data_IF_989992608307
#
_entry.id   IF_989992608307
#
_cell.length_a   1.000
_cell.length_b   1.000
_cell.length_c   1.000
_cell.angle_alpha   90.00
_cell.angle_beta   90.00
_cell.angle_gamma   90.00
#
_symmetry.space_group_name_H-M   'P 1'
#
loop_
_entity.id
_entity.type
_entity.pdbx_description
1 polymer ?
#
# COMPACT_ATOMS: atom_id res chain seq x y z
N UNK A 1 26.98 -19.55 15.31
CA UNK A 1 26.20 -18.77 14.23
C UNK A 1 24.61 -18.90 14.62
N UNK A 2 23.93 -18.01 15.68
CA UNK A 2 22.60 -18.34 16.16
C UNK A 2 21.52 -17.65 15.62
N UNK A 3 20.13 -18.44 15.31
CA UNK A 3 19.45 -19.32 14.92
C UNK A 3 18.36 -18.00 14.11
N UNK A 4 18.52 -16.91 15.32
CA UNK A 4 17.73 -15.70 15.09
C UNK A 4 17.49 -14.56 13.61
N UNK A 5 19.26 -14.84 13.64
CA UNK A 5 19.73 -13.87 13.02
C UNK A 5 19.35 -14.04 11.01
N UNK A 6 19.09 -15.40 10.52
CA UNK A 6 18.59 -15.66 9.60
C UNK A 6 17.16 -16.01 8.97
N UNK A 7 16.27 -15.92 10.62
CA UNK A 7 15.17 -15.76 10.57
C UNK A 7 14.70 -14.86 10.33
N UNK A 8 14.90 -13.27 11.14
CA UNK A 8 14.89 -12.21 11.04
C UNK A 8 14.70 -11.31 9.34
N UNK A 9 16.24 -12.16 9.10
CA UNK A 9 16.86 -11.98 7.91
C UNK A 9 15.76 -12.50 6.39
N UNK A 10 14.99 -13.21 6.98
CA UNK A 10 14.12 -13.96 5.98
C UNK A 10 12.81 -13.45 6.08
N UNK A 11 12.33 -12.77 7.25
CA UNK A 11 11.36 -11.99 7.21
C UNK A 11 11.03 -10.82 6.45
N UNK A 12 11.82 -10.00 6.57
CA UNK A 12 12.54 -8.47 6.17
C UNK A 12 12.42 -8.89 4.79
N UNK A 13 13.00 -10.30 3.92
CA UNK A 13 13.20 -10.83 2.66
C UNK A 13 11.65 -10.98 2.13
N UNK A 14 10.86 -11.55 2.56
CA UNK A 14 9.22 -12.02 2.50
C UNK A 14 8.99 -10.95 2.84
N UNK A 15 8.89 -9.50 3.43
CA UNK A 15 8.19 -8.24 3.63
C UNK A 15 8.00 -7.61 2.36
N UNK A 16 9.42 -8.06 1.71
CA UNK A 16 10.22 -6.64 0.68
C UNK A 16 9.52 -7.19 -0.28
N UNK A 17 9.00 -8.67 -0.37
CA UNK A 17 8.39 -9.56 -1.83
C UNK A 17 6.87 -8.35 -1.89
N UNK A 18 6.45 -8.73 -0.77
CA UNK A 18 4.93 -8.15 -0.75
C UNK A 18 4.83 -7.25 -0.73
N UNK A 19 5.79 -6.35 -0.07
CA UNK A 19 5.56 -4.65 -0.48
C UNK A 19 5.97 -4.33 -1.96
N UNK A 20 6.62 -5.35 -2.29
CA UNK A 20 6.14 -5.37 -4.07
C UNK A 20 5.64 -5.53 -4.98
N UNK A 21 4.79 -6.42 -4.46
CA UNK A 21 3.32 -7.26 -5.07
C UNK A 21 2.57 -6.02 -4.46
N UNK A 22 1.85 -5.78 -3.58
CA UNK A 22 1.45 -4.50 -3.08
C UNK A 22 1.86 -3.23 -3.80
N UNK A 23 2.63 -2.89 -4.63
CA UNK A 23 2.78 -1.65 -5.59
C UNK A 23 2.37 -2.68 -6.86
N UNK A 24 2.38 -3.68 -7.05
CA UNK A 24 1.54 -4.44 -8.34
C UNK A 24 0.28 -4.39 -8.19
N UNK A 25 -0.44 -4.55 -7.57
CA UNK A 25 -1.85 -4.65 -6.85
C UNK A 25 -2.53 -2.89 -7.33
N UNK A 26 -1.56 -1.90 -6.50
CA UNK A 26 -2.50 -0.86 -6.52
C UNK A 26 -2.05 -0.18 -8.05
N UNK A 27 -1.01 -0.55 -8.65
CA UNK A 27 -1.03 -0.12 -10.13
C UNK A 27 -2.17 -0.73 -10.85
N UNK A 28 -2.48 -1.61 -10.50
CA UNK A 28 -3.39 -2.86 -11.54
C UNK A 28 -4.82 -2.28 -10.81
N UNK A 29 -4.94 -1.31 -9.70
CA UNK A 29 -6.08 -0.59 -9.11
C UNK A 29 -7.13 -2.29 -8.03
N UNK A 30 -6.37 -3.06 -7.77
CA UNK A 30 -6.90 -4.39 -7.01
C UNK A 30 -6.52 -4.22 -5.56
N UNK A 31 -7.40 -3.73 -5.15
CA UNK A 31 -7.50 -2.43 -3.56
C UNK A 31 -7.81 -3.95 -2.73
N UNK A 32 -8.69 -5.23 -3.23
CA UNK A 32 -8.74 -6.27 -2.20
C UNK A 32 -7.53 -6.89 -2.28
N UNK A 33 -6.90 -7.25 -3.23
CA UNK A 33 -5.45 -7.88 -3.00
C UNK A 33 -4.74 -6.92 -2.47
N UNK A 34 -4.41 -5.69 -2.39
CA UNK A 34 -3.61 -4.84 -1.52
C UNK A 34 -3.85 -5.09 -0.09
N UNK A 35 -5.09 -5.09 0.18
CA UNK A 35 -5.39 -5.28 1.55
C UNK A 35 -5.00 -6.67 1.83
N UNK A 36 -5.41 -8.00 1.20
CA UNK A 36 -4.72 -9.17 1.71
C UNK A 36 -3.31 -8.71 2.06
N UNK A 37 -2.64 -8.33 0.69
CA UNK A 37 -0.87 -8.02 1.31
C UNK A 37 -0.99 -7.46 2.44
N UNK A 38 -1.15 -6.67 2.70
CA UNK A 38 -1.06 -5.66 3.80
C UNK A 38 -0.97 -6.74 5.02
N UNK A 39 -2.14 -7.20 5.44
CA UNK A 39 -1.97 -8.19 6.57
C UNK A 39 -1.10 -8.99 6.72
N UNK A 40 -0.38 -9.61 5.47
CA UNK A 40 0.29 -10.38 5.57
C UNK A 40 1.96 -10.16 5.72
N UNK A 41 1.94 -9.11 5.43
CA UNK A 41 2.82 -7.83 5.77
C UNK A 41 3.04 -7.62 7.01
N UNK A 42 2.17 -7.20 7.59
CA UNK A 42 1.81 -5.83 8.88
C UNK A 42 2.99 -7.08 10.12
N UNK A 43 2.95 -8.43 9.97
CA UNK A 43 3.31 -8.98 11.40
C UNK A 43 5.34 -9.50 11.12
N UNK A 44 5.53 -9.01 9.86
CA UNK A 44 6.91 -9.53 9.27
C UNK A 44 7.77 -7.96 9.38
N UNK A 45 6.87 -6.88 9.28
CA UNK A 45 7.74 -5.53 9.82
C UNK A 45 8.03 -5.16 11.04
N UNK A 46 6.83 -5.80 12.08
CA UNK A 46 6.73 -5.38 13.21
C UNK A 46 7.77 -5.99 14.20
N UNK A 47 7.82 -7.42 13.52
CA UNK A 47 9.39 -7.81 14.68
C UNK A 47 10.37 -6.99 14.98
N UNK A 48 11.38 -7.45 16.08
CA UNK A 48 12.39 -6.71 16.38
C UNK A 48 13.55 -7.50 15.18
N UNK A 49 13.97 -6.83 14.71
CA UNK A 49 15.48 -6.70 13.62
C UNK A 49 16.38 -6.75 14.00
N UNK A 50 17.42 -7.38 13.76
CA UNK A 50 19.04 -7.06 14.28
C UNK A 50 19.36 -5.73 13.40
N UNK A 51 19.97 -4.66 14.53
CA UNK A 51 20.44 -3.56 13.74
C UNK A 51 21.86 -3.90 12.70
N UNK A 52 21.83 -4.37 11.88
CA UNK A 52 22.75 -4.61 11.23
C UNK A 52 22.73 -3.88 9.43
N UNK A 53 23.76 -3.23 9.08
CA UNK A 53 23.78 -2.84 8.02
C UNK A 53 23.00 -3.80 6.53
N UNK A 54 22.94 -4.85 6.51
CA UNK A 54 22.13 -5.91 5.39
C UNK A 54 20.64 -5.78 6.00
N UNK A 55 20.49 -5.25 7.13
CA UNK A 55 18.58 -5.20 7.72
C UNK A 55 18.70 -3.75 7.42
N UNK A 56 19.26 -2.92 7.10
CA UNK A 56 19.32 -1.47 7.37
C UNK A 56 18.60 -1.39 5.84
N UNK A 57 19.66 -1.71 5.18
CA UNK A 57 19.16 -1.49 3.84
C UNK A 57 17.81 -2.26 3.23
N UNK A 58 17.68 -3.02 3.83
CA UNK A 58 16.32 -3.58 3.29
C UNK A 58 15.20 -3.39 3.50
N UNK A 59 14.93 -2.42 5.26
CA UNK A 59 14.33 -1.34 5.55
C UNK A 59 14.32 -0.22 4.98
N UNK A 60 15.44 0.05 4.42
CA UNK A 60 15.08 1.21 3.51
C UNK A 60 14.28 1.00 2.06
N UNK A 61 14.79 -0.39 1.75
CA UNK A 61 13.67 -0.61 0.20
C UNK A 61 12.54 -0.68 0.52
N UNK A 62 11.73 -1.22 1.88
CA UNK A 62 10.31 -1.06 2.21
C UNK A 62 10.56 -0.10 2.27
N UNK A 63 10.98 0.91 2.80
CA UNK A 63 10.18 2.73 3.23
C UNK A 63 10.41 2.86 1.67
N UNK A 64 11.21 2.89 0.80
CA UNK A 64 11.13 3.59 -0.76
C UNK A 64 10.01 3.16 -1.20
N UNK A 65 9.73 1.43 -1.16
CA UNK A 65 8.13 0.92 -1.77
C UNK A 65 7.17 1.84 -1.02
N UNK A 66 7.24 1.80 0.04
CA UNK A 66 6.14 2.53 0.78
C UNK A 66 5.98 3.86 0.46
N UNK A 67 6.97 4.45 0.07
CA UNK A 67 6.30 6.16 -0.38
C UNK A 67 5.88 5.90 -1.54
N UNK A 68 6.30 4.66 -2.59
CA UNK A 68 5.67 4.69 -4.09
C UNK A 68 4.06 4.20 -3.88
N UNK A 69 3.69 3.68 -2.75
CA UNK A 69 2.81 3.28 -2.43
C UNK A 69 1.77 4.24 -2.24
N UNK A 70 2.22 4.89 -1.14
CA UNK A 70 1.44 5.95 -0.56
C UNK A 70 1.27 7.01 -2.08
N UNK A 71 1.85 7.65 -2.50
CA UNK A 71 1.43 8.49 -4.10
C UNK A 71 0.62 8.13 -4.98
N UNK A 72 1.39 6.41 -5.14
CA UNK A 72 -0.65 5.75 -5.81
C UNK A 72 -1.82 5.94 -5.15
N UNK A 73 -1.58 5.64 -3.65
CA UNK A 73 -2.82 5.60 -3.00
C UNK A 73 -3.90 7.23 -3.08
N UNK A 74 -2.91 8.26 -2.25
CA UNK A 74 -3.06 9.39 -2.99
C UNK A 74 -4.08 9.76 -4.13
N UNK A 75 -3.22 9.43 -5.40
CA UNK A 75 -4.12 9.82 -6.29
C UNK A 75 -4.76 9.33 -6.84
N UNK A 76 -5.22 7.90 -6.61
CA UNK A 76 -6.30 6.80 -6.64
C UNK A 76 -7.07 7.80 -5.80
N UNK A 77 -7.03 8.21 -5.09
CA UNK A 77 -8.20 8.90 -4.04
C UNK A 77 -9.08 9.76 -4.46
N UNK A 78 -7.91 10.63 -5.25
CA UNK A 78 -8.25 11.82 -5.50
C UNK A 78 -8.55 11.41 -6.48
N UNK A 79 -8.61 10.89 -7.33
CA UNK A 79 -9.43 10.77 -8.77
C UNK A 79 -11.05 9.53 -8.34
N UNK A 80 -11.31 9.54 -7.84
CA UNK A 80 -12.42 9.34 -7.03
C UNK A 80 -13.36 10.01 -6.16
N UNK A 81 -12.64 10.76 -5.69
CA UNK A 81 -13.32 11.91 -4.78
C UNK A 81 -13.61 12.64 -6.20
N UNK A 82 -12.68 12.99 -7.08
CA UNK A 82 -13.46 13.91 -8.29
C UNK A 82 -14.32 13.21 -9.06
N UNK A 83 -14.47 11.82 -9.66
CA UNK A 83 -15.80 11.33 -10.16
C UNK A 83 -16.84 11.36 -9.44
N UNK A 84 -16.39 11.34 -7.83
CA UNK A 84 -17.94 11.18 -7.24
C UNK A 84 -18.05 12.66 -6.93
N UNK A 85 -17.77 13.87 -6.69
CA UNK A 85 -18.16 14.78 -7.11
C UNK A 85 -19.06 15.32 -7.81
N UNK A 86 -18.68 14.79 -9.61
CA UNK A 86 -19.09 14.98 -10.58
C UNK A 86 -20.41 14.45 -10.33
N UNK A 87 -20.54 13.34 -9.88
CA UNK A 87 -21.84 12.13 -10.33
C UNK A 87 -23.16 12.90 -9.56
N UNK A 88 -22.57 13.60 -8.29
CA UNK A 88 -23.49 14.34 -7.25
C UNK A 88 -23.76 15.64 -7.96
N UNK A 89 -22.83 16.27 -8.70
CA UNK A 89 -23.38 17.62 -9.23
C UNK A 89 -24.14 17.23 -10.34
N UNK A 90 -24.30 16.68 -11.12
CA UNK A 90 -25.27 16.25 -12.05
C UNK A 90 -26.71 15.46 -11.38
N UNK A 91 -26.49 14.47 -10.79
CA UNK A 91 -27.95 14.35 -9.78
C UNK A 91 -28.53 15.83 -9.11
N UNK A 92 -27.54 16.57 -8.75
CA UNK A 92 -28.20 17.79 -8.26
C UNK A 92 -28.65 18.29 -9.03
N UNK A 93 -28.13 18.77 -10.79
CA UNK A 93 -28.54 19.46 -11.86
C UNK A 93 -30.00 18.79 -12.08
N UNK A 94 -30.23 17.52 -12.44
CA UNK A 94 -31.24 16.95 -12.97
C UNK A 94 -32.24 16.91 -12.16
N UNK A 95 -32.23 16.84 -10.72
CA UNK A 95 -33.16 16.98 -9.61
C UNK A 95 -33.63 19.02 -9.43
N UNK A 96 -32.89 19.57 -10.20
CA UNK A 96 -33.17 20.88 -10.02
C UNK A 96 -33.96 21.23 -11.36
N UNK A 97 -33.86 20.54 -12.61
CA UNK A 97 -34.94 20.44 -13.79
C UNK A 97 -36.31 19.95 -13.50
N UNK A 98 -36.05 19.02 -12.95
CA UNK A 98 -36.98 18.15 -12.15
C UNK A 98 -38.49 19.07 -11.65
N UNK A 99 -37.97 19.82 -10.92
CA UNK A 99 -38.91 20.99 -10.03
C UNK A 99 -39.09 22.35 -10.73
N UNK A 100 -38.37 22.74 -11.81
CA UNK A 100 -38.86 23.66 -12.57
C UNK A 100 -39.85 23.66 -13.94
#
# INVERSE_FOLDING_TARGET
>A
MSPSTFEDNSALTSALVITRAMLAAARAEDWQQLLQLEEARAPLVHRQHHPDAATQAQLGQILACDRQLQALLVTARDALAHQWQRERDRAQAIAAYAQA
#
